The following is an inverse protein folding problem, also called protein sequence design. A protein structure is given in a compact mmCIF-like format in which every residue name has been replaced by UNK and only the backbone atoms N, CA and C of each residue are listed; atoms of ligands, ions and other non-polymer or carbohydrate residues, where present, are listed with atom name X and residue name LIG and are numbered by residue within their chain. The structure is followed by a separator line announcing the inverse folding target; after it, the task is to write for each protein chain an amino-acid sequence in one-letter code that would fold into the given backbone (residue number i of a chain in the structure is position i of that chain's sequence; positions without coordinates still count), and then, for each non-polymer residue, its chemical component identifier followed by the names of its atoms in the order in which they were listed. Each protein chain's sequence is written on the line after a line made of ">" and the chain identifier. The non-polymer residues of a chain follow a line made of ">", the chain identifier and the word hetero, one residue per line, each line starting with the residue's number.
data_IF_221190741424
#
_entry.id   IF_221190741424
#
_cell.length_a   1.000
_cell.length_b   1.000
_cell.length_c   1.000
_cell.angle_alpha   90.00
_cell.angle_beta   90.00
_cell.angle_gamma   90.00
#
_symmetry.space_group_name_H-M   'P 1'
#
loop_
_entity.id
_entity.type
_entity.pdbx_description
1 polymer ?
#
# COMPACT_ATOMS: atom_id res chain seq x y z
N UNK A 1 1.75 -37.60 12.98
CA UNK A 1 1.05 -36.98 14.77
C UNK A 1 -0.22 -36.56 14.18
N UNK A 2 -0.93 -36.23 14.83
CA UNK A 2 -2.07 -35.15 14.71
C UNK A 2 -1.78 -33.99 15.00
N UNK A 3 -1.89 -32.87 14.56
CA UNK A 3 -2.08 -31.56 14.85
C UNK A 3 -3.31 -31.37 15.79
N UNK A 4 -3.16 -31.41 17.20
CA UNK A 4 -4.26 -31.53 18.20
C UNK A 4 -4.86 -30.34 18.49
N UNK A 5 -4.12 -29.16 18.56
CA UNK A 5 -4.42 -27.70 19.38
C UNK A 5 -4.86 -26.70 18.74
N UNK A 6 -5.13 -26.68 17.44
CA UNK A 6 -6.91 -25.32 16.78
C UNK A 6 -7.92 -25.73 17.54
N UNK A 7 -8.40 -24.82 18.38
CA UNK A 7 -9.18 -24.83 19.59
C UNK A 7 -10.09 -24.18 17.71
N UNK A 8 -11.39 -24.78 17.99
CA UNK A 8 -12.84 -24.79 16.59
C UNK A 8 -12.82 -22.68 16.69
N UNK A 9 -13.09 -22.29 16.06
CA UNK A 9 -13.29 -21.08 15.38
C UNK A 9 -15.27 -20.48 15.83
N UNK A 10 -14.94 -20.70 17.28
CA UNK A 10 -16.24 -19.86 17.90
C UNK A 10 -16.53 -18.78 17.00
N UNK A 11 -17.91 -18.66 15.98
CA UNK A 11 -18.33 -17.26 15.43
C UNK A 11 -19.35 -16.85 16.20
N UNK A 12 -19.96 -17.50 17.18
CA UNK A 12 -21.32 -17.01 18.48
C UNK A 12 -20.44 -16.33 19.59
N UNK A 13 -19.49 -16.66 19.70
CA UNK A 13 -18.60 -15.67 21.13
C UNK A 13 -17.77 -14.38 20.71
N UNK A 14 -19.18 -13.67 21.13
CA UNK A 14 -18.84 -12.04 21.01
C UNK A 14 -17.51 -11.64 21.06
N UNK A 15 -16.89 -12.28 22.85
CA UNK A 15 -15.93 -11.75 23.13
C UNK A 15 -14.21 -12.11 22.35
N UNK A 16 -14.65 -13.39 21.80
CA UNK A 16 -13.51 -14.03 20.84
C UNK A 16 -13.37 -12.94 19.59
N UNK A 17 -14.57 -12.54 19.06
CA UNK A 17 -14.90 -11.56 17.46
C UNK A 17 -14.84 -10.26 18.31
N UNK A 18 -14.85 -10.09 19.16
CA UNK A 18 -14.10 -8.26 19.43
C UNK A 18 -12.66 -8.23 20.22
N UNK A 19 -11.92 -9.36 20.33
CA UNK A 19 -10.54 -9.37 20.74
C UNK A 19 -10.41 -9.30 19.46
N UNK A 20 -10.67 -10.38 18.45
CA UNK A 20 -10.02 -10.42 17.29
C UNK A 20 -9.83 -9.04 16.42
N UNK A 21 -10.86 -8.62 16.74
CA UNK A 21 -11.16 -6.99 15.95
C UNK A 21 -10.14 -6.48 16.19
N UNK A 22 -10.33 -6.37 17.72
CA UNK A 22 -9.57 -5.04 17.86
C UNK A 22 -7.63 -5.62 17.80
N UNK A 23 -7.53 -6.99 17.74
CA UNK A 23 -6.00 -6.87 17.44
C UNK A 23 -5.44 -6.77 16.33
N UNK A 24 -6.30 -7.12 14.89
CA UNK A 24 -6.81 -6.73 13.55
C UNK A 24 -6.48 -5.29 13.53
N UNK A 25 -7.09 -4.44 14.53
CA UNK A 25 -6.81 -2.75 14.07
C UNK A 25 -5.50 -2.28 14.47
N UNK A 26 -5.08 -3.05 15.97
CA UNK A 26 -3.45 -2.20 16.11
C UNK A 26 -2.71 -3.28 15.30
N UNK A 27 -3.03 -4.20 14.42
CA UNK A 27 -1.72 -4.56 13.63
C UNK A 27 -1.93 -3.21 12.34
N UNK A 28 -3.20 -3.21 11.86
CA UNK A 28 -3.30 -2.08 10.56
C UNK A 28 -2.91 -0.92 10.98
N UNK A 29 -3.18 -0.18 12.21
CA UNK A 29 -2.36 1.13 12.61
C UNK A 29 -1.07 1.17 13.16
N UNK A 30 -0.14 0.12 13.08
CA UNK A 30 1.06 -0.36 13.18
C UNK A 30 1.83 -0.05 11.38
N UNK A 31 0.67 -1.03 10.72
CA UNK A 31 1.58 -0.95 9.02
C UNK A 31 0.76 0.48 8.60
N UNK A 32 0.02 1.18 9.16
CA UNK A 32 0.10 2.54 8.52
C UNK A 32 0.82 3.48 9.31
N UNK A 33 1.57 2.96 10.61
CA UNK A 33 2.94 4.12 11.29
C UNK A 33 3.97 3.92 10.75
N UNK A 34 4.33 2.30 10.34
CA UNK A 34 5.35 2.01 9.50
C UNK A 34 5.79 2.77 8.41
N UNK A 35 4.71 2.32 6.91
CA UNK A 35 4.46 3.81 6.21
C UNK A 35 4.42 5.07 6.52
N UNK A 36 4.01 5.61 7.72
CA UNK A 36 4.54 7.28 7.61
C UNK A 36 6.07 7.00 8.13
N UNK A 37 6.54 6.14 8.75
CA UNK A 37 8.14 6.27 9.03
C UNK A 37 8.22 6.53 7.94
N UNK A 38 8.40 5.37 6.72
CA UNK A 38 9.36 5.66 5.41
C UNK A 38 8.90 7.13 4.53
N UNK A 39 7.81 7.54 4.54
CA UNK A 39 7.43 8.71 4.25
C UNK A 39 7.58 9.76 5.00
N UNK A 40 8.50 10.22 5.88
CA UNK A 40 8.96 11.06 6.39
C UNK A 40 10.64 11.67 5.84
N UNK A 41 11.32 10.91 5.39
CA UNK A 41 12.25 11.08 4.26
C UNK A 41 12.21 11.28 3.66
N UNK A 42 12.86 12.30 2.38
CA UNK A 42 13.13 12.91 1.08
C UNK A 42 12.63 11.50 0.13
N UNK A 43 14.50 10.81 0.72
CA UNK A 43 14.66 9.39 -0.22
C UNK A 43 13.67 8.32 -0.01
N UNK A 44 12.80 8.27 1.00
CA UNK A 44 11.46 7.35 1.13
C UNK A 44 10.67 7.62 0.20
N UNK A 45 10.13 9.25 -0.33
CA UNK A 45 9.09 9.48 -0.67
C UNK A 45 9.73 9.86 -2.12
N UNK A 46 11.06 9.44 -2.78
CA UNK A 46 11.35 9.34 -4.19
C UNK A 46 11.48 7.55 -4.29
N UNK A 47 12.05 7.01 -3.52
CA UNK A 47 11.92 5.74 -3.54
C UNK A 47 10.28 5.11 -4.06
N UNK A 48 9.25 5.72 -3.53
CA UNK A 48 7.69 5.18 -3.47
C UNK A 48 7.25 5.97 -4.57
N UNK A 49 7.98 6.77 -5.49
CA UNK A 49 7.85 7.51 -6.42
C UNK A 49 7.70 6.58 -7.72
N UNK A 50 9.52 6.37 -7.61
CA UNK A 50 10.05 5.50 -8.55
C UNK A 50 9.04 4.21 -8.70
N UNK A 51 8.40 3.66 -7.28
CA UNK A 51 7.47 2.44 -7.78
C UNK A 51 6.12 2.69 -8.38
N UNK A 52 5.45 4.33 -8.40
CA UNK A 52 4.56 4.09 -8.91
C UNK A 52 4.58 4.20 -10.27
N UNK A 53 5.50 4.65 -10.51
CA UNK A 53 5.80 4.90 -11.87
C UNK A 53 6.32 3.56 -12.39
N UNK A 54 7.17 2.54 -12.38
CA UNK A 54 7.22 1.24 -12.42
C UNK A 54 5.63 0.22 -12.76
N UNK A 55 4.68 0.67 -11.78
CA UNK A 55 3.51 0.01 -11.57
C UNK A 55 2.63 1.07 -12.48
N UNK A 56 2.87 1.62 -13.50
CA UNK A 56 2.15 2.76 -14.25
C UNK A 56 0.82 3.39 -13.85
N UNK A 57 0.71 3.40 -12.52
CA UNK A 57 -0.64 4.36 -11.61
C UNK A 57 -1.06 5.42 -12.84
N UNK A 58 0.14 6.31 -13.41
CA UNK A 58 -0.63 7.46 -13.96
C UNK A 58 -0.33 7.10 -15.66
N UNK A 59 -0.66 6.14 -16.07
CA UNK A 59 -0.42 5.84 -17.62
C UNK A 59 -1.64 4.89 -18.08
N UNK A 60 -2.20 5.16 -19.35
CA UNK A 60 -2.90 5.02 -20.41
C UNK A 60 -2.94 3.50 -20.23
N UNK A 61 -3.71 2.43 -19.71
CA UNK A 61 -3.59 0.62 -20.32
C UNK A 61 -3.37 0.98 -22.01
N UNK A 62 -2.38 0.07 -22.50
CA UNK A 62 -2.29 -0.46 -23.51
C UNK A 62 -2.87 -0.70 -24.52
N UNK A 63 -3.76 -0.63 -25.95
CA UNK A 63 -4.28 -1.14 -26.88
C UNK A 63 -4.19 -2.97 -26.94
N UNK A 64 -3.24 -2.82 -26.97
CA UNK A 64 -3.14 -4.51 -27.32
C UNK A 64 -3.87 -5.77 -26.65
N UNK A 65 -4.78 -6.62 -26.36
CA UNK A 65 -5.11 -7.15 -25.28
C UNK A 65 -4.00 -8.56 -24.81
N UNK A 66 -2.94 -8.74 -25.37
CA UNK A 66 -1.68 -9.40 -24.89
C UNK A 66 -1.23 -8.85 -23.54
N UNK A 67 -1.39 -7.49 -23.88
CA UNK A 67 -0.41 -6.73 -22.72
C UNK A 67 -1.37 -6.54 -21.64
N UNK A 68 -2.82 -6.16 -21.69
CA UNK A 68 -3.13 -5.42 -20.74
C UNK A 68 -3.42 -6.32 -19.43
N UNK A 69 -3.26 -7.41 -19.53
CA UNK A 69 -3.42 -8.78 -18.25
C UNK A 69 -2.21 -8.09 -17.24
N UNK A 70 -0.73 -7.99 -17.55
CA UNK A 70 0.25 -7.72 -16.99
C UNK A 70 0.21 -6.31 -16.62
N UNK A 71 -0.38 -5.21 -17.49
CA UNK A 71 -0.32 -4.13 -17.00
C UNK A 71 -1.59 -4.17 -15.98
N UNK A 72 -2.49 -4.32 -15.89
CA UNK A 72 -3.42 -4.10 -14.95
C UNK A 72 -3.10 -5.20 -13.51
N UNK A 73 -2.36 -5.85 -13.53
CA UNK A 73 -1.58 -6.40 -12.71
C UNK A 73 -0.54 -5.75 -11.65
N UNK A 74 0.39 -4.84 -12.67
CA UNK A 74 1.37 -3.95 -12.01
C UNK A 74 0.35 -2.91 -11.64
N UNK A 75 -0.41 -2.26 -11.91
CA UNK A 75 -1.44 -0.88 -11.78
C UNK A 75 -1.68 -1.33 -10.46
N UNK A 76 -2.85 -2.14 -10.17
CA UNK A 76 -3.73 -2.85 -9.32
C UNK A 76 -2.61 -2.83 -7.80
N UNK A 77 -1.22 -3.35 -8.20
CA UNK A 77 -0.03 -3.04 -6.78
C UNK A 77 0.10 -1.71 -6.16
N UNK A 78 0.36 -0.55 -7.74
CA UNK A 78 0.53 0.46 -7.40
C UNK A 78 -0.34 1.21 -7.08
N UNK A 79 -1.34 1.08 -7.21
CA UNK A 79 -2.70 1.64 -6.93
C UNK A 79 -2.97 1.27 -4.96
N UNK A 80 -3.01 0.21 -4.72
CA UNK A 80 -2.54 -0.49 -3.62
C UNK A 80 -1.86 0.31 -2.52
N UNK A 81 -0.32 0.12 -2.79
CA UNK A 81 0.45 1.28 -2.29
C UNK A 81 0.48 2.83 -2.66
N UNK A 82 -0.10 3.09 -3.10
CA UNK A 82 -0.91 4.76 -3.33
C UNK A 82 -1.66 4.60 -2.33
N UNK A 83 -2.77 4.14 -2.13
CA UNK A 83 -3.55 4.16 -1.49
C UNK A 83 -2.90 3.75 0.06
N UNK A 84 -2.06 2.97 0.31
CA UNK A 84 -1.26 3.23 1.63
C UNK A 84 -0.68 3.94 1.94
N UNK A 85 -0.26 4.84 0.78
CA UNK A 85 0.64 6.49 1.65
C UNK A 85 -0.40 7.53 1.80
N UNK A 86 -1.82 7.46 1.22
CA UNK A 86 -2.97 8.43 0.97
C UNK A 86 -3.13 7.94 2.78
N UNK A 87 -3.75 6.91 3.51
CA UNK A 87 -4.30 6.28 4.43
C UNK A 87 -3.11 6.96 5.69
N UNK A 88 -1.90 6.93 5.20
CA UNK A 88 -0.38 7.23 6.38
C UNK A 88 -0.34 8.85 6.17
N UNK A 89 -0.54 9.80 5.34
CA UNK A 89 -0.24 10.93 4.84
C UNK A 89 -1.22 11.10 4.11
N UNK A 90 -2.43 11.94 3.93
CA UNK A 90 -2.80 12.67 2.49
C UNK A 90 -2.55 13.24 1.66
N UNK A 91 -1.12 14.47 2.18
CA UNK A 91 -1.06 15.52 1.45
C UNK A 91 0.59 14.99 0.83
N UNK A 92 0.74 13.46 1.12
CA UNK A 92 2.20 12.77 0.91
C UNK A 92 2.31 13.04 -1.11
N UNK A 93 1.62 12.82 -1.51
CA UNK A 93 1.27 12.54 -2.60
C UNK A 93 2.04 13.76 -3.13
N UNK A 94 0.73 14.82 -3.32
CA UNK A 94 1.20 16.52 -3.77
C UNK A 94 3.01 16.87 -3.02
N UNK A 95 2.92 16.32 -1.98
CA UNK A 95 4.51 16.76 -2.03
C UNK A 95 5.50 15.68 -2.66
N UNK A 96 5.57 13.96 -2.97
CA UNK A 96 6.13 14.05 -4.05
C UNK A 96 6.53 14.16 -5.03
N UNK A 97 4.94 14.83 -5.94
CA UNK A 97 4.79 14.91 -7.28
C UNK A 97 5.60 16.79 -7.01
N UNK A 98 5.94 17.44 -6.48
CA UNK A 98 6.73 18.59 -6.05
C UNK A 98 7.94 18.64 -6.34
N UNK A 99 8.54 17.36 -5.35
CA UNK A 99 9.86 17.07 -5.10
C UNK A 99 9.88 16.31 -6.99
N UNK A 100 9.26 15.92 -7.49
CA UNK A 100 9.76 14.73 -8.81
C UNK A 100 9.74 15.96 -9.45
N UNK A 101 9.33 17.11 -9.81
CA UNK A 101 9.04 18.26 -10.51
C UNK A 101 10.33 19.12 -10.57
N UNK A 102 11.17 18.99 -9.48
CA UNK A 102 12.03 19.69 -8.70
C UNK A 102 13.06 19.09 -9.37
N UNK A 103 13.39 17.92 -9.50
CA UNK A 103 14.37 17.23 -9.46
C UNK A 103 14.30 16.95 -11.70
N UNK A 104 13.68 17.33 -12.20
CA UNK A 104 13.84 17.10 -13.48
C UNK A 104 14.14 18.66 -14.35
N UNK A 105 13.75 19.64 -13.73
CA UNK A 105 14.06 20.79 -13.82
C UNK A 105 15.75 21.25 -13.49
N UNK A 106 16.30 20.28 -13.07
CA UNK A 106 17.83 20.12 -12.37
C UNK A 106 18.82 19.03 -13.33
N UNK A 107 18.31 19.03 -14.43
CA UNK A 107 18.88 17.80 -15.74
C UNK A 107 19.12 19.17 -17.15
#
# INVERSE_FOLDING_TARGET
>A
MADKDKKPLDVGDEGQVRRRKSVAKLAREREVAEVQVLLSTRGGRAFVWRILGWCHVYHSAPADPGLMPRFEGQRDIGVRILNECLTADPNVYILMQQESVDNDDGE
#
